data_IF_839671323084
#
_entry.id   IF_839671323084
#
_cell.length_a   1.000
_cell.length_b   1.000
_cell.length_c   1.000
_cell.angle_alpha   90.00
_cell.angle_beta   90.00
_cell.angle_gamma   90.00
#
_symmetry.space_group_name_H-M   'P 1'
#
loop_
_entity.id
_entity.type
_entity.pdbx_description
1 polymer ?
#
# COMPACT_ATOMS: atom_id res chain seq x y z
N UNK A 1 -50.82 -27.97 -52.49
CA UNK A 1 -51.11 -26.54 -51.51
C UNK A 1 -49.38 -26.55 -51.33
N UNK A 2 -49.09 -25.11 -52.02
CA UNK A 2 -47.86 -24.55 -51.39
C UNK A 2 -48.02 -23.23 -50.32
N UNK A 3 -47.34 -23.93 -49.56
CA UNK A 3 -46.98 -23.07 -48.19
C UNK A 3 -46.58 -21.88 -48.17
N UNK A 4 -46.49 -20.38 -48.94
CA UNK A 4 -45.62 -19.50 -49.14
C UNK A 4 -45.01 -18.92 -47.40
N UNK A 5 -43.55 -19.49 -47.59
CA UNK A 5 -42.65 -18.94 -46.19
C UNK A 5 -42.35 -17.44 -46.75
N UNK A 6 -43.31 -16.01 -46.45
CA UNK A 6 -43.31 -15.17 -46.47
C UNK A 6 -41.89 -14.87 -45.11
N UNK A 7 -40.52 -15.15 -46.01
CA UNK A 7 -39.01 -14.71 -45.36
C UNK A 7 -39.25 -13.04 -45.46
N UNK A 8 -39.37 -12.27 -43.69
CA UNK A 8 -39.59 -11.33 -43.76
C UNK A 8 -37.44 -10.75 -43.56
N UNK A 9 -36.97 -10.78 -44.63
CA UNK A 9 -35.93 -9.69 -44.85
C UNK A 9 -35.35 -8.83 -44.03
N UNK A 10 -35.04 -8.18 -42.73
CA UNK A 10 -34.53 -7.29 -42.10
C UNK A 10 -33.38 -6.34 -42.86
N UNK A 11 -33.64 -5.15 -43.55
CA UNK A 11 -32.52 -4.44 -43.38
C UNK A 11 -31.28 -4.76 -42.84
N UNK A 12 -30.07 -3.64 -43.39
CA UNK A 12 -29.11 -4.33 -42.51
C UNK A 12 -29.02 -3.19 -41.55
N UNK A 13 -30.01 -2.09 -41.62
CA UNK A 13 -29.95 -1.03 -40.78
C UNK A 13 -30.69 -1.49 -39.48
N UNK A 14 -31.65 -2.44 -39.75
CA UNK A 14 -32.35 -2.86 -38.88
C UNK A 14 -31.72 -3.91 -37.80
N UNK A 15 -31.16 -5.04 -38.56
CA UNK A 15 -30.25 -5.48 -37.84
C UNK A 15 -28.99 -5.25 -36.82
N UNK A 16 -28.62 -3.98 -37.58
CA UNK A 16 -27.66 -3.27 -36.70
C UNK A 16 -27.98 -2.40 -35.36
N UNK A 17 -29.49 -2.15 -35.49
CA UNK A 17 -30.08 -1.21 -34.52
C UNK A 17 -30.61 -2.01 -34.07
N UNK A 18 -31.05 -3.57 -34.15
CA UNK A 18 -31.83 -4.52 -33.01
C UNK A 18 -30.47 -4.85 -32.31
N UNK A 19 -29.43 -5.33 -32.66
CA UNK A 19 -27.79 -5.59 -32.33
C UNK A 19 -27.50 -4.28 -30.92
N UNK A 20 -27.90 -3.32 -31.55
CA UNK A 20 -27.39 -2.24 -30.59
C UNK A 20 -28.30 -2.37 -29.08
N UNK A 21 -29.65 -2.50 -29.77
CA UNK A 21 -30.77 -2.33 -28.53
C UNK A 21 -30.55 -3.44 -27.84
N UNK A 22 -30.42 -4.53 -28.15
CA UNK A 22 -29.77 -5.40 -27.16
C UNK A 22 -28.93 -5.72 -26.54
N UNK A 23 -27.44 -5.36 -26.91
CA UNK A 23 -25.94 -4.72 -26.06
C UNK A 23 -26.88 -3.87 -25.31
N UNK A 24 -27.04 -2.82 -25.28
CA UNK A 24 -27.58 -1.66 -24.54
C UNK A 24 -28.13 -1.89 -23.35
N UNK A 25 -29.26 -3.12 -23.58
CA UNK A 25 -30.41 -3.44 -22.53
C UNK A 25 -29.28 -4.66 -21.23
N UNK A 26 -28.84 -5.47 -22.01
CA UNK A 26 -27.83 -6.55 -21.29
C UNK A 26 -27.09 -5.59 -20.53
N UNK A 27 -26.13 -4.40 -21.04
CA UNK A 27 -25.35 -3.64 -20.48
C UNK A 27 -26.24 -2.73 -18.86
N UNK A 28 -27.34 -2.04 -19.02
CA UNK A 28 -28.25 -1.97 -18.45
C UNK A 28 -28.36 -2.94 -17.22
N UNK A 29 -29.16 -4.00 -18.05
CA UNK A 29 -29.50 -5.32 -17.07
C UNK A 29 -28.23 -5.59 -15.65
N UNK A 30 -26.75 -5.38 -16.70
CA UNK A 30 -25.63 -6.10 -15.94
C UNK A 30 -24.84 -4.77 -14.66
N UNK A 31 -25.72 -3.40 -15.26
CA UNK A 31 -24.97 -2.17 -14.11
C UNK A 31 -26.37 -2.33 -12.74
N UNK A 32 -27.68 -2.97 -13.26
CA UNK A 32 -28.61 -2.83 -12.26
C UNK A 32 -28.01 -4.05 -11.01
N UNK A 33 -27.88 -5.19 -11.68
CA UNK A 33 -27.36 -6.60 -10.94
C UNK A 33 -26.10 -5.91 -10.42
N UNK A 34 -25.25 -5.49 -10.66
CA UNK A 34 -24.16 -5.04 -9.72
C UNK A 34 -24.22 -3.89 -8.89
N UNK A 35 -24.55 -3.18 -9.05
CA UNK A 35 -25.82 -2.38 -7.85
C UNK A 35 -26.45 -2.51 -6.98
N UNK A 36 -27.26 -3.49 -6.96
CA UNK A 36 -28.00 -4.23 -6.39
C UNK A 36 -26.96 -5.33 -5.47
N UNK A 37 -26.26 -6.28 -5.76
CA UNK A 37 -25.16 -6.72 -4.94
C UNK A 37 -24.41 -5.78 -4.05
N UNK A 38 -23.98 -4.97 -4.13
CA UNK A 38 -23.35 -3.96 -3.52
C UNK A 38 -24.18 -3.50 -2.53
N UNK A 39 -25.29 -3.05 -3.18
CA UNK A 39 -26.50 -2.85 -1.85
C UNK A 39 -26.82 -3.86 -0.45
N UNK A 40 -26.82 -5.26 -1.50
CA UNK A 40 -26.96 -6.39 -0.49
C UNK A 40 -25.45 -6.86 0.50
N UNK A 41 -24.49 -6.52 0.02
CA UNK A 41 -23.01 -6.69 0.68
C UNK A 41 -22.52 -5.25 1.54
N UNK A 42 -23.26 -4.14 1.47
CA UNK A 42 -23.55 -3.04 2.54
C UNK A 42 -24.28 -3.39 3.67
N UNK A 43 -25.67 -4.02 3.24
CA UNK A 43 -26.72 -4.30 4.35
C UNK A 43 -26.35 -5.41 5.46
N UNK A 44 -25.63 -6.32 4.78
CA UNK A 44 -24.87 -7.57 5.75
C UNK A 44 -23.79 -6.55 6.38
N UNK A 45 -23.33 -5.96 5.89
CA UNK A 45 -22.05 -5.41 6.47
C UNK A 45 -22.13 -4.46 7.82
N UNK A 46 -23.28 -3.96 7.45
CA UNK A 46 -23.95 -2.86 8.93
C UNK A 46 -24.89 -3.57 9.88
N UNK A 47 -25.55 -4.55 9.68
CA UNK A 47 -25.79 -5.86 10.50
C UNK A 47 -24.79 -6.60 11.31
N UNK A 48 -23.70 -6.74 10.82
CA UNK A 48 -22.35 -7.09 11.63
C UNK A 48 -21.57 -6.42 12.44
N UNK A 49 -21.56 -5.11 11.98
CA UNK A 49 -20.77 -4.02 12.74
C UNK A 49 -22.09 -3.53 13.91
N UNK A 50 -22.84 -3.96 14.25
CA UNK A 50 -23.43 -3.35 15.81
C UNK A 50 -23.15 -4.10 16.90
N UNK A 51 -23.07 -5.24 16.49
CA UNK A 51 -22.38 -6.03 17.39
C UNK A 51 -21.31 -6.31 18.28
N UNK A 52 -20.22 -6.06 17.63
CA UNK A 52 -18.95 -6.02 18.03
C UNK A 52 -18.73 -4.84 18.47
N UNK A 53 -19.28 -3.76 18.25
CA UNK A 53 -18.93 -2.31 18.42
C UNK A 53 -19.43 -1.76 20.02
N UNK A 54 -19.75 -2.60 21.04
CA UNK A 54 -20.22 -1.64 22.36
C UNK A 54 -18.88 -2.32 23.16
N UNK A 55 -17.78 -3.02 22.90
CA UNK A 55 -16.78 -2.97 24.06
C UNK A 55 -15.78 -2.53 23.59
N UNK A 56 -15.59 -2.25 22.34
CA UNK A 56 -14.21 -1.44 21.59
C UNK A 56 -14.30 0.14 21.52
N UNK A 57 -15.56 1.01 22.10
CA UNK A 57 -16.15 2.21 21.87
C UNK A 57 -15.56 3.41 22.40
N UNK A 58 -14.84 3.64 23.50
CA UNK A 58 -13.70 4.40 24.63
C UNK A 58 -12.38 4.67 23.28
N UNK A 59 -11.83 3.53 23.60
CA UNK A 59 -10.69 3.57 23.04
C UNK A 59 -10.21 3.91 21.38
N UNK A 60 -11.27 3.94 20.69
CA UNK A 60 -11.31 4.19 19.10
C UNK A 60 -11.47 5.60 18.91
N UNK A 61 -12.13 6.00 19.97
CA UNK A 61 -13.23 7.55 19.62
C UNK A 61 -11.99 8.22 19.89
N UNK A 62 -10.96 8.46 20.95
CA UNK A 62 -9.83 8.73 21.06
C UNK A 62 -9.39 9.51 20.24
N UNK A 63 -8.46 7.90 19.70
CA UNK A 63 -7.88 7.75 18.40
C UNK A 63 -8.02 8.53 17.26
N UNK A 64 -9.22 8.11 17.07
CA UNK A 64 -10.17 8.82 15.90
C UNK A 64 -10.22 10.44 15.89
N UNK A 65 -11.13 10.71 16.79
CA UNK A 65 -10.80 12.13 17.33
C UNK A 65 -9.20 12.81 17.20
N UNK A 66 -8.30 12.09 17.43
CA UNK A 66 -7.04 12.53 17.12
C UNK A 66 -6.55 12.49 15.13
N UNK A 67 -6.91 11.47 15.16
CA UNK A 67 -6.56 11.80 13.93
C UNK A 67 -7.66 12.57 12.70
N UNK A 68 -9.00 12.82 13.02
CA UNK A 68 -9.24 13.73 12.56
C UNK A 68 -9.11 15.49 12.63
N UNK A 69 -8.63 15.48 13.98
CA UNK A 69 -8.05 16.86 14.08
C UNK A 69 -6.67 17.04 13.58
N UNK A 70 -5.75 15.92 13.52
CA UNK A 70 -4.42 15.95 12.38
C UNK A 70 -4.88 15.73 11.27
N UNK A 71 -6.05 15.68 10.20
CA UNK A 71 -6.58 16.00 9.36
C UNK A 71 -6.70 16.80 9.02
N UNK A 72 -7.76 17.58 9.80
CA UNK A 72 -7.96 19.73 9.58
C UNK A 72 -6.60 20.12 9.65
N UNK A 73 -5.60 19.48 10.64
CA UNK A 73 -4.21 20.22 10.36
C UNK A 73 -3.39 20.34 9.10
N UNK A 74 -3.68 19.39 8.71
CA UNK A 74 -3.18 18.94 7.20
C UNK A 74 -3.72 19.44 6.17
N UNK A 75 -4.90 19.60 6.03
CA UNK A 75 -5.72 20.57 5.07
C UNK A 75 -5.65 21.59 4.77
N UNK A 76 -5.29 22.50 6.23
CA UNK A 76 -4.67 23.63 5.72
C UNK A 76 -3.42 24.33 5.58
N UNK A 77 -2.82 23.03 4.81
CA UNK A 77 -1.30 23.02 4.65
C UNK A 77 -0.98 22.87 3.25
N UNK A 78 -1.83 22.79 2.42
CA UNK A 78 -2.11 22.68 0.70
C UNK A 78 -0.96 21.80 0.32
N UNK A 79 -1.00 20.63 1.34
CA UNK A 79 -0.55 19.44 -0.21
C UNK A 79 0.73 19.43 -0.47
N UNK A 80 1.77 20.16 0.42
CA UNK A 80 3.43 19.97 0.95
C UNK A 80 3.73 19.44 1.47
N UNK A 81 4.61 17.94 1.03
CA UNK A 81 4.66 16.98 2.07
C UNK A 81 5.18 16.84 3.32
N UNK A 82 4.58 16.17 3.84
CA UNK A 82 4.13 16.49 5.44
C UNK A 82 4.72 16.04 5.99
N UNK A 83 5.88 16.65 6.67
CA UNK A 83 6.01 16.42 7.64
C UNK A 83 4.87 17.19 8.78
N UNK A 84 4.65 16.30 9.69
CA UNK A 84 3.03 16.39 10.48
C UNK A 84 3.75 17.18 11.33
N UNK A 85 2.77 18.22 11.64
CA UNK A 85 2.93 19.23 12.53
C UNK A 85 2.82 18.85 14.00
N UNK A 86 3.54 19.34 15.11
CA UNK A 86 3.57 18.63 16.28
C UNK A 86 2.56 18.39 16.89
N UNK A 87 2.15 17.27 17.06
CA UNK A 87 0.73 16.70 17.87
C UNK A 87 0.48 16.29 19.11
N UNK A 88 -0.37 16.45 19.96
CA UNK A 88 -0.28 15.69 21.41
C UNK A 88 -1.45 15.13 21.72
N UNK A 89 -1.54 14.06 21.59
CA UNK A 89 -2.95 13.23 22.62
C UNK A 89 -2.50 12.17 22.97
N UNK A 90 -3.17 11.74 24.35
CA UNK A 90 -3.08 10.44 25.15
C UNK A 90 -2.87 9.16 24.07
N UNK A 91 -3.18 8.91 22.97
CA UNK A 91 -2.76 8.20 22.23
C UNK A 91 -2.36 7.90 20.39
N UNK A 92 -1.95 9.57 20.17
CA UNK A 92 -1.52 9.69 18.72
C UNK A 92 -0.35 10.66 19.30
N UNK A 93 0.89 10.80 19.19
CA UNK A 93 1.59 11.99 19.38
C UNK A 93 2.89 12.08 18.17
N UNK A 94 2.49 13.22 17.31
CA UNK A 94 3.90 13.79 16.92
C UNK A 94 4.90 14.76 17.38
N UNK A 95 6.21 14.23 17.58
CA UNK A 95 7.14 15.18 17.76
C UNK A 95 8.35 15.84 16.92
N UNK A 96 8.51 16.48 16.31
CA UNK A 96 9.43 17.18 15.54
C UNK A 96 8.90 16.80 14.20
N UNK A 97 7.85 16.37 13.81
CA UNK A 97 6.87 16.37 12.33
C UNK A 97 6.90 14.81 12.55
N UNK A 98 7.29 13.81 13.39
CA UNK A 98 7.57 12.68 13.14
C UNK A 98 6.94 11.70 14.28
N UNK A 99 6.45 10.56 13.79
CA UNK A 99 5.42 10.18 14.84
C UNK A 99 6.45 8.92 16.33
N UNK A 100 5.70 9.35 17.26
CA UNK A 100 6.49 9.32 18.35
C UNK A 100 6.81 7.81 18.39
N UNK A 101 7.92 7.00 19.21
CA UNK A 101 8.04 5.69 19.19
C UNK A 101 8.56 5.78 21.16
N UNK A 102 7.29 4.71 21.49
CA UNK A 102 7.45 4.41 22.70
C UNK A 102 8.75 4.05 23.48
N UNK A 103 8.70 4.00 24.61
CA UNK A 103 9.84 3.44 25.38
C UNK A 103 11.27 3.36 24.80
N UNK A 104 11.45 4.43 24.52
CA UNK A 104 12.73 4.56 24.06
C UNK A 104 14.10 4.63 25.13
N UNK A 105 15.26 4.35 25.29
CA UNK A 105 16.24 4.37 26.05
C UNK A 105 16.63 6.13 26.21
N UNK A 106 16.86 6.87 27.31
CA UNK A 106 16.89 8.32 27.89
C UNK A 106 18.22 8.56 26.99
N UNK A 107 19.26 7.61 26.87
CA UNK A 107 20.60 7.22 26.35
C UNK A 107 20.73 6.33 24.95
N UNK A 108 21.10 6.24 24.15
CA UNK A 108 21.44 5.29 22.94
C UNK A 108 22.38 5.44 22.72
N UNK A 109 23.47 4.54 22.14
CA UNK A 109 24.60 4.47 21.37
C UNK A 109 24.60 4.16 20.43
N UNK A 110 23.41 3.86 19.38
CA UNK A 110 23.17 3.64 17.99
C UNK A 110 21.55 4.38 18.20
N UNK A 111 21.51 4.41 16.60
CA UNK A 111 20.07 5.00 16.21
C UNK A 111 19.47 3.92 15.31
N UNK A 112 18.40 3.49 15.20
CA UNK A 112 17.43 2.97 14.18
C UNK A 112 16.74 3.74 13.18
N UNK A 113 16.80 3.93 12.07
CA UNK A 113 15.74 4.88 11.36
C UNK A 113 14.90 4.14 10.19
N UNK A 114 13.46 4.09 10.94
CA UNK A 114 12.54 3.32 10.03
C UNK A 114 12.07 3.96 9.16
N UNK A 115 12.17 4.31 7.63
CA UNK A 115 12.06 5.27 6.84
C UNK A 115 10.52 4.49 6.06
N UNK A 116 9.31 5.33 5.45
CA UNK A 116 8.50 4.45 4.76
C UNK A 116 7.14 5.45 4.95
N UNK A 117 6.17 4.85 4.60
CA UNK A 117 4.88 5.42 3.69
C UNK A 117 3.58 6.08 5.27
N UNK A 118 2.70 5.29 5.13
CA UNK A 118 1.55 5.61 5.84
C UNK A 118 1.46 4.61 6.27
N UNK A 119 2.14 3.24 6.43
CA UNK A 119 2.44 2.37 6.64
C UNK A 119 3.42 2.09 7.82
N UNK A 120 4.36 3.04 8.06
CA UNK A 120 4.96 3.19 8.93
C UNK A 120 4.59 4.64 9.86
N UNK A 121 4.27 4.92 9.54
CA UNK A 121 3.50 6.01 10.19
C UNK A 121 2.62 5.43 11.12
N UNK A 122 1.73 4.94 10.49
CA UNK A 122 0.99 3.55 11.90
C UNK A 122 -0.18 4.38 12.25
N UNK A 123 -1.09 5.63 11.34
CA UNK A 123 -2.06 6.61 11.79
C UNK A 123 -2.92 5.56 12.64
N UNK A 124 -3.52 4.21 12.01
CA UNK A 124 -4.56 3.27 12.39
C UNK A 124 -4.25 3.01 13.66
N UNK A 125 -3.27 3.21 14.50
CA UNK A 125 -3.11 2.82 15.98
C UNK A 125 -2.50 3.18 16.78
N UNK A 126 -2.91 2.81 17.99
CA UNK A 126 -1.99 4.13 19.22
C UNK A 126 -0.20 4.11 19.06
N UNK A 127 0.20 4.85 19.25
CA UNK A 127 1.80 5.27 19.42
C UNK A 127 2.78 4.13 19.79
N UNK A 128 2.16 3.14 20.84
CA UNK A 128 2.31 2.02 21.55
C UNK A 128 2.58 0.40 20.48
N UNK A 129 1.71 1.03 19.63
CA UNK A 129 1.15 -0.83 18.78
C UNK A 129 1.56 -0.30 17.33
N UNK A 130 2.13 1.36 17.08
CA UNK A 130 3.30 1.63 16.02
C UNK A 130 4.21 0.26 15.82
N UNK A 131 4.32 0.02 14.29
CA UNK A 131 5.89 -1.02 14.12
C UNK A 131 6.87 -0.44 14.89
N UNK A 132 7.23 1.23 14.78
CA UNK A 132 8.27 1.40 15.27
C UNK A 132 8.10 1.20 17.14
N UNK A 133 7.24 1.26 17.54
CA UNK A 133 6.96 1.00 19.32
C UNK A 133 7.19 -0.57 19.49
N UNK A 134 6.53 -1.32 18.84
CA UNK A 134 6.91 -2.53 18.26
C UNK A 134 8.57 -3.11 18.58
N UNK A 135 9.18 -2.55 17.79
CA UNK A 135 10.24 -2.95 17.45
C UNK A 135 11.09 -2.74 18.46
N UNK A 136 11.39 -1.20 18.99
CA UNK A 136 11.61 -0.71 20.47
C UNK A 136 11.78 -1.41 21.13
N UNK A 137 10.18 -2.12 22.18
CA UNK A 137 10.64 -3.60 22.68
C UNK A 137 11.12 -4.55 23.00
N UNK A 138 11.11 -4.99 21.30
CA UNK A 138 12.03 -6.11 20.99
C UNK A 138 13.89 -5.64 21.21
N UNK A 139 13.73 -4.50 20.54
CA UNK A 139 15.53 -4.07 21.15
C UNK A 139 15.77 -4.20 22.13
N UNK A 140 14.71 -3.54 22.92
CA UNK A 140 15.10 -3.01 24.48
C UNK A 140 15.35 -4.49 25.27
N UNK A 141 15.07 -5.88 24.46
CA UNK A 141 15.19 -6.84 25.42
C UNK A 141 16.84 -7.57 24.76
N UNK A 142 17.43 -6.79 24.00
CA UNK A 142 18.78 -6.91 23.51
C UNK A 142 19.65 -6.38 24.35
N UNK A 143 21.07 -6.43 24.91
CA UNK A 143 22.28 -5.74 24.87
C UNK A 143 22.42 -4.55 24.61
N UNK A 144 22.08 -4.30 23.65
CA UNK A 144 22.44 -3.02 22.87
C UNK A 144 21.51 -1.99 23.31
N UNK A 145 21.69 -0.50 23.28
CA UNK A 145 20.85 0.75 24.02
C UNK A 145 21.08 1.56 22.42
N UNK A 146 19.74 0.69 21.73
CA UNK A 146 19.16 1.54 20.05
C UNK A 146 18.47 2.20 20.30
N UNK A 147 18.12 3.59 19.57
CA UNK A 147 16.93 3.95 19.79
C UNK A 147 15.94 4.05 18.38
N UNK A 148 14.82 3.47 18.41
CA UNK A 148 14.21 3.70 17.30
C UNK A 148 13.78 5.09 16.69
N UNK A 149 13.32 5.61 15.59
CA UNK A 149 13.27 6.80 15.46
C UNK A 149 12.13 6.55 14.19
N UNK A 150 11.08 6.54 14.44
CA UNK A 150 10.41 6.38 13.26
C UNK A 150 9.94 7.47 12.19
N UNK A 151 10.72 7.28 10.87
CA UNK A 151 10.53 8.29 9.67
C UNK A 151 9.75 8.19 8.80
N UNK A 152 8.56 7.25 8.98
CA UNK A 152 6.96 7.26 8.23
C UNK A 152 5.97 8.66 8.44
N UNK A 153 5.79 8.69 6.87
CA UNK A 153 5.23 9.51 6.52
C UNK A 153 3.99 9.56 5.41
N UNK A 154 2.44 9.87 5.52
CA UNK A 154 1.89 8.82 4.57
C UNK A 154 2.60 9.66 2.74
N UNK A 155 2.24 8.63 2.62
CA UNK A 155 2.19 8.72 0.93
C UNK A 155 3.17 9.01 0.48
N UNK A 156 5.12 8.86 1.57
CA UNK A 156 6.18 8.56 1.10
C UNK A 156 6.67 7.88 0.12
N UNK A 157 7.22 7.89 -0.70
CA UNK A 157 8.04 6.82 -1.60
C UNK A 157 9.15 6.33 -1.35
N UNK A 158 9.64 5.49 -1.97
CA UNK A 158 11.07 5.34 -1.67
C UNK A 158 12.21 6.70 -2.32
N UNK A 159 11.67 7.29 -3.35
CA UNK A 159 12.69 8.60 -3.51
C UNK A 159 12.66 9.98 -2.75
N UNK A 160 11.48 10.13 -2.05
CA UNK A 160 10.82 11.02 -1.04
C UNK A 160 11.80 10.56 0.70
N UNK A 161 11.90 9.46 1.10
CA UNK A 161 12.31 8.72 1.73
C UNK A 161 13.91 8.96 1.50
N UNK A 162 14.38 8.54 0.42
CA UNK A 162 16.07 9.16 -0.24
C UNK A 162 16.02 10.81 0.47
N UNK A 163 15.26 11.92 0.06
CA UNK A 163 15.81 12.68 -0.06
C UNK A 163 15.75 13.34 1.68
N UNK A 164 14.79 12.06 2.48
CA UNK A 164 14.59 12.35 4.25
C UNK A 164 15.99 12.10 4.58
N UNK A 165 16.53 10.90 4.02
CA UNK A 165 18.10 10.27 4.30
C UNK A 165 19.05 10.80 4.29
N UNK A 166 18.71 12.03 3.12
CA UNK A 166 20.16 12.65 2.89
C UNK A 166 20.25 13.74 3.40
N UNK A 167 19.32 14.04 4.63
CA UNK A 167 19.62 15.48 5.91
C UNK A 167 20.03 14.88 7.28
N UNK A 168 20.09 13.42 7.03
CA UNK A 168 20.84 12.50 8.85
C UNK A 168 21.92 12.66 8.08
N UNK A 169 22.90 12.93 9.48
CA UNK A 169 24.23 12.75 9.85
C UNK A 169 24.35 11.32 10.27
N UNK A 170 24.35 10.10 9.72
CA UNK A 170 24.29 8.68 10.37
C UNK A 170 25.67 8.76 11.11
N UNK A 171 25.77 7.58 11.55
CA UNK A 171 26.71 7.10 12.42
C UNK A 171 27.53 6.22 12.38
N UNK A 172 28.30 5.40 12.63
CA UNK A 172 28.78 4.04 12.78
C UNK A 172 27.81 3.33 13.66
N UNK A 173 27.29 2.38 13.10
CA UNK A 173 26.50 1.19 13.97
C UNK A 173 25.38 1.73 14.19
N UNK A 174 24.36 2.83 13.55
CA UNK A 174 23.55 3.48 13.43
C UNK A 174 22.71 2.38 12.10
N UNK A 175 21.56 2.17 11.91
CA UNK A 175 21.01 1.10 11.29
C UNK A 175 19.51 1.86 10.88
N UNK A 176 19.65 1.80 9.20
CA UNK A 176 18.33 2.27 7.85
C UNK A 176 17.90 1.49 7.59
N UNK A 177 16.16 1.47 7.65
CA UNK A 177 15.48 0.43 7.37
C UNK A 177 14.42 1.32 6.36
N UNK A 178 14.80 1.03 4.99
CA UNK A 178 13.80 1.58 4.40
C UNK A 178 12.47 0.51 4.44
N UNK A 179 10.97 1.10 4.11
CA UNK A 179 9.95 -0.03 4.83
C UNK A 179 9.01 0.73 3.12
N UNK A 180 9.08 -0.43 2.08
CA UNK A 180 8.56 0.39 1.04
C UNK A 180 7.77 -0.80 -0.04
N UNK A 181 7.17 -0.08 -0.82
CA UNK A 181 6.35 -0.97 -1.74
C UNK A 181 4.77 -0.62 -2.43
N UNK A 182 4.16 -0.18 -1.04
CA UNK A 182 2.77 0.07 -1.44
C UNK A 182 2.53 1.86 -2.20
N UNK A 183 3.48 2.60 -1.94
CA UNK A 183 3.21 4.20 -2.53
C UNK A 183 3.97 3.59 -3.56
N UNK A 184 4.79 3.13 -3.79
CA UNK A 184 5.60 2.82 -4.91
C UNK A 184 4.85 2.48 -6.23
N UNK A 185 3.87 1.22 -5.79
CA UNK A 185 3.46 0.49 -6.71
C UNK A 185 2.40 1.56 -7.39
N UNK A 186 1.86 2.25 -6.85
CA UNK A 186 0.45 3.56 -6.86
C UNK A 186 1.09 3.87 -8.17
N UNK A 187 2.20 5.25 -8.07
CA UNK A 187 2.34 6.26 -8.33
C UNK A 187 2.71 6.41 -9.64
N UNK A 188 3.11 5.39 -10.31
CA UNK A 188 3.00 5.33 -11.99
C UNK A 188 2.08 5.27 -12.73
N UNK A 189 1.57 4.15 -12.08
CA UNK A 189 -0.40 3.97 -12.65
C UNK A 189 -1.03 5.48 -12.47
N UNK A 190 -1.07 6.35 -11.78
CA UNK A 190 -1.99 7.45 -11.76
C UNK A 190 -1.33 8.35 -12.63
N UNK A 191 -0.29 8.59 -12.18
CA UNK A 191 0.33 10.11 -13.33
C UNK A 191 0.74 9.86 -14.69
N UNK A 192 0.56 8.56 -15.22
CA UNK A 192 0.38 8.67 -16.91
C UNK A 192 -1.19 8.23 -17.41
N UNK A 193 -1.67 8.09 -16.59
CA UNK A 193 -3.60 8.17 -16.66
C UNK A 193 -3.64 9.52 -16.81
N UNK A 194 -3.14 10.58 -15.98
CA UNK A 194 -3.66 12.26 -15.92
C UNK A 194 -3.23 13.07 -17.47
N UNK A 195 -2.06 12.23 -17.46
CA UNK A 195 -0.99 13.33 -18.45
C UNK A 195 -0.82 12.93 -20.16
N UNK A 196 -1.62 11.90 -20.24
CA UNK A 196 -1.78 11.83 -21.85
C UNK A 196 -3.43 10.80 -22.20
N UNK A 197 -3.72 12.12 -23.21
CA UNK A 197 -5.18 11.44 -23.83
C UNK A 197 -4.79 10.12 -24.77
N UNK A 198 -6.39 9.85 -24.43
CA UNK A 198 -6.32 8.22 -25.54
C UNK A 198 -5.89 8.20 -26.69
N UNK A 199 -5.09 7.16 -26.94
CA UNK A 199 -5.10 7.48 -28.37
C UNK A 199 -5.33 6.28 -29.28
N UNK A 200 -6.05 4.87 -28.49
CA UNK A 200 -6.56 4.16 -29.11
C UNK A 200 -7.69 4.00 -29.43
N UNK A 201 -8.22 3.84 -30.99
CA UNK A 201 -9.37 3.28 -31.26
C UNK A 201 -10.28 5.22 -30.89
N UNK A 202 -10.20 6.13 -32.43
CA UNK A 202 -10.91 7.17 -32.38
C UNK A 202 -12.67 7.02 -31.74
N UNK A 203 -13.44 7.34 -30.70
CA UNK A 203 -14.78 6.61 -30.36
C UNK A 203 -15.03 6.06 -29.46
N UNK A 204 -14.82 5.14 -29.25
CA UNK A 204 -14.80 3.44 -28.34
C UNK A 204 -14.08 4.31 -27.39
N UNK A 205 -13.11 4.60 -26.65
CA UNK A 205 -12.44 5.07 -25.49
C UNK A 205 -12.82 6.33 -24.84
N UNK A 206 -13.48 6.70 -26.05
CA UNK A 206 -14.17 8.45 -25.46
C UNK A 206 -15.45 7.97 -25.00
N UNK A 207 -15.92 7.10 -25.58
CA UNK A 207 -17.12 6.97 -25.05
C UNK A 207 -17.50 5.89 -23.71
N UNK A 208 -16.25 4.92 -23.56
CA UNK A 208 -15.97 4.08 -22.26
C UNK A 208 -15.34 5.05 -21.47
N UNK A 209 -14.67 6.24 -21.63
CA UNK A 209 -14.09 6.90 -20.68
C UNK A 209 -15.56 7.97 -20.16
N UNK A 210 -16.29 8.58 -20.95
CA UNK A 210 -17.40 8.70 -20.77
C UNK A 210 -18.26 8.26 -19.98
N UNK A 211 -18.74 7.30 -20.49
CA UNK A 211 -20.05 6.33 -19.47
C UNK A 211 -19.13 6.58 -18.12
N UNK A 212 -17.80 5.62 -18.04
CA UNK A 212 -16.85 5.96 -16.30
C UNK A 212 -17.08 6.94 -16.06
N UNK A 213 -16.57 8.28 -16.58
CA UNK A 213 -16.06 9.30 -15.14
C UNK A 213 -17.31 10.31 -15.20
N UNK A 214 -18.27 10.15 -16.49
CA UNK A 214 -19.63 11.57 -16.23
C UNK A 214 -21.00 10.28 -15.96
N UNK A 215 -21.32 9.09 -16.65
CA UNK A 215 -22.36 8.67 -15.82
C UNK A 215 -21.77 8.12 -14.68
N UNK A 216 -20.47 7.42 -14.26
CA UNK A 216 -20.03 6.53 -13.32
C UNK A 216 -20.82 4.79 -13.04
N UNK A 217 -20.78 4.17 -14.82
CA UNK A 217 -21.57 3.08 -14.80
C UNK A 217 -19.95 2.14 -14.66
N UNK A 218 -20.33 1.44 -13.45
CA UNK A 218 -19.75 0.64 -13.40
C UNK A 218 -18.73 -0.93 -14.10
N UNK A 219 -20.26 -0.73 -14.87
CA UNK A 219 -19.63 -2.01 -16.22
C UNK A 219 -19.37 -1.70 -17.08
N UNK A 220 -18.81 -0.13 -17.50
CA UNK A 220 -17.65 0.74 -18.22
C UNK A 220 -16.62 0.55 -17.29
N UNK A 221 -16.20 0.60 -16.66
CA UNK A 221 -14.98 0.93 -15.20
C UNK A 221 -14.68 -0.58 -15.44
N UNK A 222 -15.57 -1.68 -15.12
CA UNK A 222 -15.07 -2.79 -15.69
C UNK A 222 -14.26 -3.10 -16.64
N UNK A 223 -15.52 -2.96 -18.05
CA UNK A 223 -14.58 -3.03 -19.64
C UNK A 223 -13.29 -2.39 -19.31
N UNK A 224 -13.47 -1.04 -19.04
CA UNK A 224 -12.14 -0.31 -19.08
C UNK A 224 -11.14 -1.04 -18.56
N UNK A 225 -11.12 -1.77 -17.33
CA UNK A 225 -9.98 -2.40 -16.52
C UNK A 225 -9.81 -3.65 -17.04
N UNK A 226 -10.73 -4.05 -18.08
CA UNK A 226 -10.14 -5.45 -18.47
C UNK A 226 -9.80 -5.36 -19.70
N UNK A 227 -10.18 -4.26 -21.29
CA UNK A 227 -10.06 -3.92 -22.35
C UNK A 227 -8.88 -3.34 -22.64
N UNK A 228 -9.13 -2.39 -21.95
CA UNK A 228 -8.63 -0.36 -22.38
C UNK A 228 -6.78 -0.08 -21.87
N UNK A 229 -6.62 -1.41 -20.92
CA UNK A 229 -4.88 -1.09 -21.13
C UNK A 229 -4.02 -1.70 -21.80
N UNK A 230 -3.20 -1.10 -22.84
CA UNK A 230 -2.37 -1.75 -22.95
C UNK A 230 -1.34 -2.36 -22.62
N UNK A 231 -1.44 -3.71 -21.87
CA UNK A 231 -0.45 -4.42 -21.21
C UNK A 231 1.23 -4.01 -21.25
N UNK A 232 1.15 -3.97 -23.02
CA UNK A 232 2.79 -3.54 -22.73
C UNK A 232 3.26 -2.32 -22.53
N UNK A 233 2.17 -1.02 -21.95
CA UNK A 233 2.53 0.31 -21.62
C UNK A 233 2.95 0.00 -20.04
N UNK A 234 1.74 -0.35 -19.66
CA UNK A 234 1.88 -0.91 -18.30
C UNK A 234 3.04 -1.97 -17.64
N UNK A 235 3.72 -3.02 -18.37
CA UNK A 235 4.82 -3.28 -18.27
C UNK A 235 5.85 -2.81 -18.36
N UNK A 236 6.08 -1.51 -19.46
CA UNK A 236 7.19 -1.09 -19.62
C UNK A 236 7.15 0.22 -18.43
N UNK A 237 6.06 0.49 -17.58
CA UNK A 237 6.25 1.66 -16.60
C UNK A 237 6.25 0.84 -15.26
N UNK A 238 6.20 -0.28 -14.89
CA UNK A 238 5.93 -1.34 -13.61
C UNK A 238 8.16 -1.13 -13.79
N UNK A 239 8.68 -1.20 -15.24
CA UNK A 239 9.90 -1.59 -15.20
C UNK A 239 10.68 -0.85 -14.94
N UNK A 240 10.21 0.86 -15.82
CA UNK A 240 10.91 2.10 -15.47
C UNK A 240 10.70 2.52 -13.93
N UNK A 241 9.49 2.10 -12.94
CA UNK A 241 9.38 2.42 -11.97
C UNK A 241 10.24 1.44 -11.01
N UNK A 242 10.04 0.03 -11.51
CA UNK A 242 11.09 -0.66 -10.70
C UNK A 242 12.98 -0.19 -10.51
N UNK A 243 13.20 0.19 -11.53
CA UNK A 243 14.49 0.75 -12.25
C UNK A 243 15.23 2.07 -11.50
N UNK A 244 13.83 3.21 -11.21
CA UNK A 244 13.99 4.52 -10.44
C UNK A 244 14.03 3.96 -8.59
N UNK A 245 13.24 2.70 -8.25
CA UNK A 245 13.46 2.49 -6.55
C UNK A 245 14.51 1.54 -6.82
N UNK A 246 15.09 0.76 -7.89
CA UNK A 246 16.59 0.30 -7.91
C UNK A 246 17.94 1.04 -7.38
N UNK A 247 17.93 2.39 -8.00
CA UNK A 247 18.86 3.19 -8.30
C UNK A 247 18.60 4.01 -7.08
N UNK A 248 17.49 4.67 -6.23
CA UNK A 248 17.13 5.24 -5.23
C UNK A 248 17.55 4.46 -4.03
N UNK A 249 17.31 3.21 -3.88
CA UNK A 249 18.02 2.04 -2.76
C UNK A 249 19.13 1.91 -2.92
N UNK A 250 20.05 1.92 -3.78
CA UNK A 250 21.09 1.71 -3.79
C UNK A 250 22.06 2.92 -3.30
N UNK A 251 21.42 4.19 -4.26
CA UNK A 251 22.00 5.32 -3.84
C UNK A 251 22.00 5.66 -1.96
N UNK A 252 20.87 5.40 -1.56
CA UNK A 252 20.58 5.21 0.26
C UNK A 252 21.99 4.26 1.20
N UNK A 253 21.79 3.04 0.03
CA UNK A 253 22.77 2.14 0.68
C UNK A 253 24.03 2.89 0.87
N UNK A 254 24.63 3.19 -0.28
CA UNK A 254 26.06 4.05 -0.48
C UNK A 254 26.72 4.97 0.63
N UNK A 255 25.16 5.93 0.80
CA UNK A 255 25.21 6.51 1.96
C UNK A 255 25.12 6.23 3.12
N UNK A 256 25.12 5.07 3.83
CA UNK A 256 24.49 4.35 4.71
C UNK A 256 25.91 3.45 4.83
N UNK A 257 26.84 2.89 4.04
CA UNK A 257 27.84 1.77 4.21
C UNK A 257 28.59 3.05 4.38
N UNK A 258 28.51 4.33 3.66
CA UNK A 258 29.87 5.99 3.58
C UNK A 258 30.03 5.72 5.11
N UNK A 259 28.78 5.77 6.13
CA UNK A 259 28.63 6.69 7.34
C UNK A 259 29.14 5.16 8.22
N UNK A 260 29.37 4.02 7.58
CA UNK A 260 29.27 3.00 8.60
C UNK A 260 27.99 2.43 9.06
N UNK A 261 27.06 3.17 8.57
CA UNK A 261 25.98 2.12 9.29
C UNK A 261 25.27 1.12 8.66
N UNK A 262 24.63 0.37 8.89
CA UNK A 262 23.61 -0.93 8.59
C UNK A 262 22.34 -0.66 7.46
N UNK A 263 22.24 -0.83 6.57
CA UNK A 263 21.42 -0.45 5.56
C UNK A 263 20.23 -2.17 5.29
N UNK A 264 18.97 -1.75 5.21
CA UNK A 264 17.71 -2.54 4.96
C UNK A 264 17.04 -2.29 4.07
N UNK A 265 16.68 -2.85 3.07
CA UNK A 265 14.98 -2.34 2.42
C UNK A 265 14.74 -3.49 2.12
N UNK A 266 13.10 -3.30 2.52
CA UNK A 266 12.04 -3.87 2.54
C UNK A 266 10.80 -4.31 2.29
N UNK A 267 10.86 -5.33 1.05
CA UNK A 267 9.28 -4.74 0.50
C UNK A 267 8.37 -5.37 1.59
N UNK A 268 7.53 -4.63 2.19
CA UNK A 268 6.23 -4.94 2.50
C UNK A 268 5.29 -5.79 2.43
N UNK A 269 4.78 -6.30 3.25
CA UNK A 269 3.36 -7.62 2.63
C UNK A 269 2.22 -6.14 2.59
N UNK A 270 1.41 -7.00 1.74
CA UNK A 270 -0.09 -6.26 1.71
C UNK A 270 -0.71 -7.47 0.96
N UNK A 271 -2.47 -7.41 0.76
CA UNK A 271 -2.91 -8.50 1.07
C UNK A 271 -3.13 -8.84 -0.49
N UNK A 272 -2.95 -8.64 -1.51
CA UNK A 272 -2.89 -8.45 -2.49
C UNK A 272 -1.75 -9.71 -3.07
N UNK A 273 -0.92 -9.45 -2.48
CA UNK A 273 0.42 -10.67 -1.92
C UNK A 273 0.06 -12.02 -0.96
N UNK A 274 -0.90 -11.99 -0.54
CA UNK A 274 -1.19 -13.19 0.14
C UNK A 274 -1.25 -14.56 -0.64
N UNK A 275 -0.59 -15.71 -0.03
CA UNK A 275 -1.02 -16.89 -0.79
C UNK A 275 -2.07 -17.34 -0.42
N UNK A 276 -2.79 -17.46 0.57
CA UNK A 276 -3.93 -17.87 0.95
C UNK A 276 -5.01 -16.66 1.54
N UNK A 277 -6.42 -16.51 1.14
CA UNK A 277 -7.10 -15.58 1.66
C UNK A 277 -8.27 -16.01 2.54
N UNK A 278 -8.25 -15.30 3.62
CA UNK A 278 -9.32 -15.34 4.91
C UNK A 278 -10.54 -14.58 4.01
N UNK A 279 -11.73 -14.98 4.60
CA UNK A 279 -13.13 -13.98 4.67
C UNK A 279 -12.90 -13.03 4.57
N UNK A 280 -12.26 -11.83 5.52
CA UNK A 280 -12.05 -10.70 6.02
C UNK A 280 -11.31 -9.96 4.27
N UNK A 281 -10.32 -10.72 4.15
CA UNK A 281 -9.35 -10.60 3.31
C UNK A 281 -9.68 -10.55 1.80
N UNK A 282 -11.17 -11.36 1.43
CA UNK A 282 -11.89 -11.58 0.17
C UNK A 282 -12.23 -9.83 0.63
N UNK A 283 -13.50 -9.72 1.50
CA UNK A 283 -13.57 -8.79 1.89
C UNK A 283 -13.35 -6.98 1.51
N UNK A 284 -11.70 -7.01 1.68
CA UNK A 284 -10.98 -6.06 1.83
C UNK A 284 -10.60 -5.75 0.22
N UNK A 285 -10.27 -6.78 -0.61
CA UNK A 285 -9.95 -7.14 -2.04
C UNK A 285 -10.87 -6.28 -2.65
N UNK A 286 -12.40 -7.26 -2.19
CA UNK A 286 -13.53 -6.30 -3.35
C UNK A 286 -14.16 -4.50 -2.78
N UNK A 287 -13.38 -4.46 -1.91
CA UNK A 287 -13.64 -2.93 -1.33
C UNK A 287 -12.83 -1.74 -2.17
N UNK A 288 -11.57 -2.65 -2.00
CA UNK A 288 -10.28 -1.92 -2.55
C UNK A 288 -10.38 -1.66 -4.02
N UNK A 289 -9.91 0.00 -4.38
CA UNK A 289 -10.04 0.63 -5.56
C UNK A 289 -8.56 0.38 -6.24
N UNK A 290 -7.58 -0.12 -5.66
CA UNK A 290 -6.13 -0.58 -6.03
C UNK A 290 -6.35 -1.70 -6.80
N UNK A 291 -5.75 -1.59 -7.99
CA UNK A 291 -5.78 -2.94 -9.29
C UNK A 291 -5.00 -3.84 -8.83
N UNK A 292 -5.27 -4.69 -7.90
CA UNK A 292 -4.66 -5.97 -7.36
C UNK A 292 -3.47 -6.64 -8.74
N UNK A 293 -3.96 -6.69 -9.72
CA UNK A 293 -3.17 -7.02 -10.72
C UNK A 293 -1.79 -6.40 -10.93
N UNK A 294 -1.79 -4.77 -10.78
CA UNK A 294 -0.73 -4.22 -11.09
C UNK A 294 0.35 -4.37 -9.91
N UNK A 295 -0.01 -3.97 -8.95
CA UNK A 295 0.39 -4.09 -7.66
C UNK A 295 1.08 -5.71 -7.72
N UNK A 296 0.69 -6.77 -8.34
CA UNK A 296 1.21 -7.89 -8.22
C UNK A 296 2.02 -8.03 -9.35
N UNK A 297 2.13 -7.24 -10.50
CA UNK A 297 3.17 -7.22 -11.47
C UNK A 297 4.32 -6.41 -10.92
N UNK A 298 3.96 -5.31 -10.23
CA UNK A 298 4.90 -4.09 -9.98
C UNK A 298 5.89 -5.01 -8.70
N UNK A 299 5.49 -5.55 -7.83
CA UNK A 299 6.23 -6.90 -6.42
C UNK A 299 7.12 -7.64 -7.50
N UNK A 300 6.77 -8.19 -8.08
CA UNK A 300 7.45 -9.66 -8.79
C UNK A 300 8.50 -8.68 -9.27
N UNK A 301 8.56 -7.59 -10.28
CA UNK A 301 9.28 -6.58 -10.69
C UNK A 301 10.41 -6.09 -9.81
N UNK A 302 10.25 -5.74 -8.32
CA UNK A 302 10.86 -5.35 -7.87
C UNK A 302 11.61 -6.60 -7.14
N UNK A 303 10.96 -7.55 -6.86
CA UNK A 303 11.86 -8.81 -6.51
C UNK A 303 12.76 -9.42 -7.01
N UNK A 304 12.43 -9.75 -8.38
CA UNK A 304 13.42 -9.75 -9.76
C UNK A 304 14.52 -9.08 -9.85
N UNK A 305 14.53 -7.88 -9.92
CA UNK A 305 15.26 -6.68 -10.05
C UNK A 305 16.26 -6.51 -8.54
N UNK A 306 15.80 -6.71 -7.94
CA UNK A 306 16.40 -6.52 -6.43
C UNK A 306 16.86 -7.63 -5.67
N UNK A 307 16.52 -8.48 -5.85
CA UNK A 307 17.00 -10.05 -4.96
C UNK A 307 18.57 -10.28 -5.21
N UNK A 308 19.12 -9.53 -6.19
CA UNK A 308 20.76 -10.05 -6.39
C UNK A 308 21.35 -8.81 -5.16
N UNK A 309 20.96 -7.80 -4.43
CA UNK A 309 21.44 -7.33 -3.36
C UNK A 309 21.22 -7.95 -2.21
N UNK A 310 22.37 -7.60 -1.39
CA UNK A 310 22.14 -8.12 0.06
C UNK A 310 21.11 -8.16 1.08
N UNK A 311 21.05 -6.42 1.20
CA UNK A 311 20.62 -5.70 1.98
C UNK A 311 19.23 -5.39 1.35
N UNK A 312 18.68 -6.49 0.62
CA UNK A 312 17.31 -6.14 -0.05
C UNK A 312 16.33 -7.42 0.93
N UNK A 313 15.25 -7.02 1.38
CA UNK A 313 14.89 -8.50 2.11
C UNK A 313 12.82 -8.51 1.37
N UNK A 314 12.46 -9.27 0.65
CA UNK A 314 10.65 -9.11 0.34
C UNK A 314 10.44 -9.84 2.11
N UNK A 315 9.58 -9.66 2.42
CA UNK A 315 9.13 -9.56 3.59
C UNK A 315 7.40 -10.16 3.80
N UNK A 316 6.80 -9.97 2.16
CA UNK A 316 5.50 -10.19 1.56
C UNK A 316 5.16 -11.39 2.06
N UNK A 317 5.33 -12.27 2.56
CA UNK A 317 4.79 -13.83 3.16
C UNK A 317 4.83 -13.60 5.16
N UNK A 318 5.44 -12.62 5.72
CA UNK A 318 5.28 -12.33 6.87
C UNK A 318 4.15 -12.61 7.65
N UNK A 319 3.02 -11.88 7.26
CA UNK A 319 1.45 -12.43 7.53
C UNK A 319 0.85 -13.38 6.95
N UNK A 320 1.35 -14.51 6.22
CA UNK A 320 0.57 -15.46 5.41
C UNK A 320 0.04 -16.54 5.94
N UNK A 321 0.83 -16.86 7.50
CA UNK A 321 0.18 -17.59 8.61
C UNK A 321 -0.28 -17.13 9.66
N UNK A 322 -0.68 -15.98 10.01
CA UNK A 322 -1.43 -15.19 10.66
C UNK A 322 -2.85 -15.94 10.58
N UNK A 323 -3.95 -16.29 11.77
CA UNK A 323 -4.84 -16.92 11.71
C UNK A 323 -6.01 -16.13 11.25
N UNK A 324 -5.84 -14.75 11.41
CA UNK A 324 -6.95 -13.91 11.25
C UNK A 324 -6.31 -12.94 10.34
N UNK A 325 -7.00 -12.22 10.03
CA UNK A 325 -6.31 -10.91 8.67
C UNK A 325 -5.82 -9.81 9.26
N UNK A 326 -4.35 -9.65 9.84
CA UNK A 326 -4.07 -8.28 10.53
C UNK A 326 -4.55 -6.87 9.43
N UNK A 327 -5.16 -7.00 8.32
CA UNK A 327 -4.92 -5.78 7.42
C UNK A 327 -6.68 -5.25 7.46
N UNK A 328 -6.06 -3.40 8.05
CA UNK A 328 -7.30 -2.88 8.25
C UNK A 328 -7.91 -2.55 6.41
N UNK A 329 -7.16 -2.20 5.65
CA UNK A 329 -7.27 -2.26 3.98
C UNK A 329 -6.08 -3.22 3.39
N UNK A 330 -5.49 -2.64 2.14
CA UNK A 330 -4.97 -3.58 1.30
C UNK A 330 -3.52 -3.76 1.36
N UNK A 331 -2.73 -2.71 2.44
CA UNK A 331 -1.70 -2.46 3.19
C UNK A 331 -1.78 -2.33 4.81
N UNK A 332 -2.70 -1.45 5.29
CA UNK A 332 -2.44 -0.91 6.52
C UNK A 332 -2.76 -2.04 7.49
N UNK A 333 -2.09 -1.71 8.66
CA UNK A 333 -2.24 -3.03 9.22
C UNK A 333 -2.41 -2.92 10.86
N UNK A 334 -3.50 -3.44 11.69
CA UNK A 334 -3.81 -3.22 12.98
C UNK A 334 -2.38 -3.46 13.67
N UNK A 335 -2.91 -3.30 15.25
CA UNK A 335 -1.69 -3.46 15.82
C UNK A 335 -1.39 -5.06 15.94
N UNK A 336 -1.77 -6.24 15.94
CA UNK A 336 -1.32 -7.42 16.23
C UNK A 336 -0.59 -7.63 14.68
N UNK A 337 -0.76 -7.49 13.36
CA UNK A 337 0.14 -6.87 12.62
C UNK A 337 1.38 -6.05 12.25
N UNK A 338 1.21 -4.96 13.03
CA UNK A 338 2.38 -4.38 13.37
C UNK A 338 3.27 -5.03 13.84
N UNK A 339 3.37 -5.61 14.92
CA UNK A 339 3.72 -6.36 16.07
C UNK A 339 4.71 -7.90 14.88
N UNK A 340 3.96 -8.31 14.51
CA UNK A 340 4.37 -9.27 13.32
C UNK A 340 5.36 -8.68 12.44
N UNK A 341 5.29 -7.65 11.52
CA UNK A 341 6.17 -6.88 11.04
C UNK A 341 7.42 -6.43 11.68
N UNK A 342 7.42 -5.92 13.41
CA UNK A 342 8.24 -5.40 13.79
C UNK A 342 9.25 -6.72 14.11
N UNK A 343 8.35 -7.89 14.75
CA UNK A 343 9.02 -9.14 14.48
C UNK A 343 10.08 -9.55 13.34
N UNK A 344 9.55 -9.64 11.74
CA UNK A 344 10.58 -9.88 11.40
C UNK A 344 11.22 -9.14 11.18
N UNK A 345 11.09 -7.80 11.09
CA UNK A 345 12.42 -6.60 10.67
C UNK A 345 13.81 -7.41 12.36
N UNK A 346 13.51 -7.30 13.58
CA UNK A 346 14.18 -7.98 14.50
C UNK A 346 15.06 -8.64 14.32
N UNK A 347 14.21 -10.30 13.54
CA UNK A 347 14.73 -11.12 12.88
C UNK A 347 16.12 -10.92 12.32
N UNK A 348 15.79 -10.22 11.36
CA UNK A 348 16.61 -9.99 9.98
C UNK A 348 17.59 -9.05 10.85
N UNK A 349 17.93 -7.81 11.33
CA UNK A 349 18.68 -7.57 12.21
C UNK A 349 19.69 -8.65 13.02
N UNK A 350 18.98 -9.15 13.89
CA UNK A 350 20.01 -10.77 14.85
C UNK A 350 20.47 -11.03 13.42
N UNK A 351 20.47 -11.63 12.63
CA UNK A 351 20.87 -12.37 11.79
C UNK A 351 21.78 -11.82 11.34
N UNK A 352 22.04 -10.76 10.71
CA UNK A 352 22.92 -9.84 10.47
C UNK A 352 24.41 -9.28 10.84
N UNK A 353 23.72 -9.37 12.59
CA UNK A 353 24.85 -9.03 13.58
C UNK A 353 25.40 -10.27 13.58
N UNK A 354 25.27 -11.87 13.94
CA UNK A 354 25.63 -12.82 13.94
C UNK A 354 26.50 -13.59 13.27
N UNK A 355 26.11 -13.19 11.40
CA UNK A 355 27.00 -13.42 10.56
C UNK A 355 28.47 -12.44 10.33
N UNK A 356 28.32 -11.28 11.07
CA UNK A 356 29.70 -10.09 10.54
C UNK A 356 29.95 -10.51 12.32
N UNK A 357 30.05 -11.11 13.01
CA UNK A 357 30.85 -11.74 14.23
C UNK A 357 31.61 -13.05 13.90
N UNK A 358 31.00 -13.87 13.33
CA UNK A 358 31.32 -15.02 12.94
C UNK A 358 33.04 -14.94 11.51
N UNK A 359 32.26 -13.94 10.76
CA UNK A 359 32.92 -13.49 9.82
C UNK A 359 34.55 -12.44 9.98
N UNK A 360 34.43 -12.38 11.46
CA UNK A 360 35.93 -10.97 12.61
C UNK A 360 35.98 -12.13 13.31
N UNK A 361 36.26 -13.07 13.72
CA UNK A 361 37.01 -14.13 14.61
C UNK A 361 38.25 -14.20 13.44
N UNK A 362 39.48 -14.17 13.93
CA UNK A 362 40.59 -14.92 12.75
C UNK A 362 40.82 -16.30 13.28
N UNK A 363 40.85 -16.61 11.61
CA UNK A 363 41.38 -18.02 11.70
C UNK A 363 42.88 -18.13 12.41
#
# INVERSE_FOLDING_TARGET
MNANVIGIALSSQTVIALVFATVATLLVGLEAILRLSERLNLTDASNQNTKTSQTLSNDTTELNSAIQKLSELHGHLNGLHLKSVNFESPKFNVVDGWRLTTEQPPEATSNLYLFGGSTVQCIEVQDRDTICSNLQRLVNSSSESIRVNNRGVSGMTVRANQTELAKLLLKADDIVIIYFGANDSKLDVHLQEAKKPFRFIPGYTKILGFLRIKLKLRVAEWIWLETVRPADRTLKNVEVNAENVEVALNEMNHQALGAGAMFFALLQPNVFTKKSYSKRDLEILNRSKINPRIVKIQYNEYIKRLSKYPWFHPITDSLDTHPETPYLDWCHLDASGNNLVARSMFDLIKRRNLNETITTEPR
#
